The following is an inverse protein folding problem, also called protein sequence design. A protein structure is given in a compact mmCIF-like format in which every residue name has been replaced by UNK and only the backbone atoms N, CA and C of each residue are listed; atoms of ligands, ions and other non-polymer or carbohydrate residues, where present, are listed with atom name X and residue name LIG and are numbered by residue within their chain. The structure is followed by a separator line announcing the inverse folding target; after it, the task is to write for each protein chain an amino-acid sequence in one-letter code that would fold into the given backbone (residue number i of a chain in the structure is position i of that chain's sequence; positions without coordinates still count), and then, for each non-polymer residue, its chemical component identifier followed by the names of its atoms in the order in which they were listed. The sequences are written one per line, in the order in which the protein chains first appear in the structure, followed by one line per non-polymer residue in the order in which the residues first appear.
data_IF_049894966314
#
_entry.id   IF_049894966314
#
_cell.length_a   1.000
_cell.length_b   1.000
_cell.length_c   1.000
_cell.angle_alpha   90.00
_cell.angle_beta   90.00
_cell.angle_gamma   90.00
#
_symmetry.space_group_name_H-M   'P 1'
#
loop_
_entity.id
_entity.type
_entity.pdbx_description
1 polymer ?
#
# COMPACT_ATOMS: atom_id res chain seq x y z
N UNK A 1 -30.62 -10.47 4.27
CA UNK A 1 -30.76 -9.65 2.74
C UNK A 1 -31.42 -7.76 3.43
N UNK A 2 -31.30 -7.31 2.38
CA UNK A 2 -32.00 -6.05 2.66
C UNK A 2 -32.67 -5.30 1.52
N UNK A 3 -33.36 -4.39 1.53
CA UNK A 3 -34.16 -4.10 0.19
C UNK A 3 -33.43 -3.43 -0.75
N UNK A 4 -33.59 -3.68 -1.96
CA UNK A 4 -32.71 -3.33 -2.87
C UNK A 4 -32.95 -1.69 -3.25
N UNK A 5 -34.67 -1.73 -2.73
CA UNK A 5 -34.54 0.19 -3.37
C UNK A 5 -34.50 1.38 -1.90
N UNK A 6 -34.17 0.10 -0.96
CA UNK A 6 -33.33 1.41 0.12
C UNK A 6 -31.98 1.12 0.46
N UNK A 7 -30.80 0.46 -0.51
CA UNK A 7 -29.83 0.80 -1.08
C UNK A 7 -29.83 1.51 -1.85
N UNK A 8 -30.35 1.73 -3.51
CA UNK A 8 -30.49 2.80 -4.37
C UNK A 8 -30.41 3.75 -3.61
N UNK A 9 -30.96 4.31 -3.09
CA UNK A 9 -31.28 5.27 -2.43
C UNK A 9 -29.98 6.51 -1.58
N UNK A 10 -29.53 5.75 -1.56
CA UNK A 10 -28.13 6.13 -0.82
C UNK A 10 -26.94 6.79 -1.76
N UNK A 11 -27.61 5.99 -3.29
CA UNK A 11 -27.20 6.85 -4.55
C UNK A 11 -25.45 6.39 -4.98
N UNK A 12 -24.76 5.91 -5.06
CA UNK A 12 -23.25 5.26 -4.74
C UNK A 12 -23.32 3.74 -5.19
N UNK A 13 -24.41 2.82 -5.45
CA UNK A 13 -24.21 1.68 -5.78
C UNK A 13 -25.02 1.01 -6.80
N UNK A 14 -24.08 0.69 -7.86
CA UNK A 14 -25.20 -0.35 -9.11
C UNK A 14 -25.24 -1.69 -8.30
N UNK A 15 -26.33 -2.14 -8.59
CA UNK A 15 -26.83 -3.21 -8.45
C UNK A 15 -27.13 -3.82 -9.34
N UNK A 16 -26.59 -5.46 -9.24
CA UNK A 16 -26.78 -6.21 -10.65
C UNK A 16 -27.89 -7.68 -10.27
N UNK A 17 -28.51 -8.10 -10.62
CA UNK A 17 -29.56 -9.61 -10.48
C UNK A 17 -28.43 -10.80 -10.35
N UNK A 18 -28.95 -11.84 -10.22
CA UNK A 18 -27.99 -13.11 -10.80
C UNK A 18 -27.51 -13.85 -11.68
N UNK A 19 -27.82 -13.01 -12.70
CA UNK A 19 -27.03 -13.38 -14.14
C UNK A 19 -26.45 -12.13 -14.60
N UNK A 20 -26.11 -10.92 -13.57
CA UNK A 20 -25.23 -9.89 -13.80
C UNK A 20 -25.56 -9.08 -14.56
N UNK A 21 -27.17 -9.05 -14.88
CA UNK A 21 -27.76 -7.63 -15.36
C UNK A 21 -28.25 -6.64 -14.26
N UNK A 22 -27.64 -5.11 -15.04
CA UNK A 22 -28.12 -4.21 -13.84
C UNK A 22 -29.85 -4.10 -13.49
N UNK A 23 -29.69 -3.86 -12.29
CA UNK A 23 -31.12 -3.58 -11.79
C UNK A 23 -31.49 -1.98 -12.03
N UNK A 24 -32.59 -2.14 -12.60
CA UNK A 24 -32.33 -0.12 -13.18
C UNK A 24 -33.63 -0.05 -11.20
N UNK A 25 -33.62 1.41 -11.23
CA UNK A 25 -33.70 1.81 -9.78
C UNK A 25 -35.76 1.91 -10.06
N UNK A 26 -35.92 2.05 -10.89
CA UNK A 26 -37.36 1.65 -10.83
C UNK A 26 -38.19 0.08 -10.52
N UNK A 27 -36.92 -0.38 -11.03
CA UNK A 27 -37.33 -2.39 -10.61
C UNK A 27 -36.87 -2.32 -9.28
N UNK A 28 -36.24 -1.16 -8.49
CA UNK A 28 -35.78 -2.30 -7.23
C UNK A 28 -36.61 -2.67 -6.06
N UNK A 29 -37.54 -2.24 -6.41
CA UNK A 29 -38.48 -2.57 -5.06
C UNK A 29 -38.79 -4.08 -5.28
N UNK A 30 -38.64 -5.13 -6.31
CA UNK A 30 -38.92 -6.30 -6.69
C UNK A 30 -37.57 -7.30 -6.50
N UNK A 31 -36.63 -6.17 -5.48
CA UNK A 31 -35.13 -7.37 -5.48
C UNK A 31 -34.68 -7.29 -3.75
N UNK A 32 -33.85 -8.23 -3.26
CA UNK A 32 -33.50 -7.97 -1.84
C UNK A 32 -31.70 -8.20 -2.41
N UNK A 33 -30.92 -7.71 -1.93
CA UNK A 33 -29.69 -7.66 -2.02
C UNK A 33 -28.83 -8.62 -0.82
N UNK A 34 -28.35 -9.56 -1.16
CA UNK A 34 -27.86 -10.40 -0.59
C UNK A 34 -26.76 -10.25 0.07
N UNK A 35 -26.59 -9.35 1.17
CA UNK A 35 -25.31 -9.39 2.04
C UNK A 35 -24.45 -10.17 2.49
N UNK A 36 -25.03 -11.22 2.82
CA UNK A 36 -24.46 -12.95 2.78
C UNK A 36 -25.04 -13.75 2.41
N UNK A 37 -24.38 -15.29 2.80
CA UNK A 37 -24.42 -16.39 2.00
C UNK A 37 -25.00 -16.46 0.37
N UNK A 38 -24.59 -15.46 -0.47
CA UNK A 38 -24.63 -15.62 -1.81
C UNK A 38 -24.54 -16.57 -2.61
N UNK A 39 -23.51 -17.45 -2.55
CA UNK A 39 -23.37 -18.85 -2.89
C UNK A 39 -24.20 -19.76 -2.51
N UNK A 40 -24.69 -19.65 -1.49
CA UNK A 40 -25.95 -20.56 -0.92
C UNK A 40 -27.09 -20.25 -1.92
N UNK A 41 -27.10 -19.06 -2.22
CA UNK A 41 -28.57 -18.28 -3.35
C UNK A 41 -28.40 -19.08 -4.34
N UNK A 42 -26.98 -18.76 -5.18
CA UNK A 42 -26.72 -19.09 -6.07
C UNK A 42 -27.30 -21.06 -6.14
N UNK A 43 -26.04 -21.35 -5.63
CA UNK A 43 -26.43 -23.04 -5.26
C UNK A 43 -28.10 -23.26 -5.52
N UNK A 44 -28.67 -22.41 -4.76
CA UNK A 44 -29.75 -23.49 -4.57
C UNK A 44 -30.89 -22.39 -6.05
N UNK A 45 -30.43 -21.51 -6.50
CA UNK A 45 -31.12 -21.03 -8.12
C UNK A 45 -30.57 -22.47 -8.42
N UNK A 46 -29.19 -22.49 -9.12
CA UNK A 46 -29.17 -23.66 -10.41
C UNK A 46 -29.98 -24.63 -9.83
N UNK A 47 -29.55 -24.99 -8.88
CA UNK A 47 -30.47 -26.54 -7.78
C UNK A 47 -31.87 -26.59 -8.35
N UNK A 48 -33.02 -25.14 -8.45
CA UNK A 48 -33.91 -24.95 -8.43
C UNK A 48 -34.45 -25.12 -9.90
N UNK A 49 -33.48 -24.72 -10.96
CA UNK A 49 -33.43 -24.71 -12.34
C UNK A 49 -33.56 -26.18 -12.61
N UNK A 50 -32.40 -26.95 -12.13
CA UNK A 50 -32.35 -28.20 -12.46
C UNK A 50 -33.39 -29.31 -12.02
N UNK A 51 -33.93 -29.20 -10.57
CA UNK A 51 -34.75 -29.65 -10.00
C UNK A 51 -36.69 -29.47 -11.23
N UNK A 52 -36.88 -28.04 -11.81
CA UNK A 52 -38.29 -27.95 -12.61
C UNK A 52 -38.07 -28.54 -13.70
N UNK A 53 -36.34 -29.11 -14.25
CA UNK A 53 -36.60 -29.21 -15.61
C UNK A 53 -36.70 -31.13 -15.42
N UNK A 54 -36.76 -31.76 -14.42
CA UNK A 54 -36.46 -32.85 -13.89
C UNK A 54 -37.53 -33.25 -12.81
N UNK A 55 -38.67 -32.69 -12.58
CA UNK A 55 -39.59 -32.68 -12.07
C UNK A 55 -39.27 -33.06 -10.59
N UNK A 56 -38.45 -32.53 -10.19
CA UNK A 56 -38.03 -32.30 -8.41
C UNK A 56 -38.36 -31.95 -7.80
N UNK A 57 -38.69 -31.49 -6.50
CA UNK A 57 -39.14 -30.24 -5.72
C UNK A 57 -38.21 -29.01 -5.81
N UNK A 58 -38.41 -27.87 -5.70
CA UNK A 58 -37.63 -27.14 -5.37
C UNK A 58 -36.96 -26.83 -3.74
N UNK A 59 -36.08 -26.33 -3.45
CA UNK A 59 -35.41 -25.71 -2.03
C UNK A 59 -35.33 -24.39 -2.00
N UNK A 60 -36.22 -23.88 -0.52
CA UNK A 60 -35.82 -22.77 -0.08
C UNK A 60 -34.74 -22.21 0.44
N UNK A 61 -34.26 -20.80 0.43
CA UNK A 61 -33.08 -20.07 1.04
C UNK A 61 -33.44 -19.32 2.09
N UNK A 62 -33.74 -19.76 3.41
CA UNK A 62 -33.97 -18.85 4.29
C UNK A 62 -33.40 -17.27 4.37
N UNK A 63 -34.32 -16.28 3.99
CA UNK A 63 -33.33 -15.54 4.65
C UNK A 63 -33.92 -14.21 5.75
N UNK A 64 -33.20 -13.33 6.59
CA UNK A 64 -33.53 -12.61 7.59
C UNK A 64 -33.41 -11.30 6.36
N UNK A 65 -34.45 -10.46 6.27
CA UNK A 65 -34.39 -9.10 6.30
C UNK A 65 -33.52 -8.29 7.62
N UNK A 66 -32.72 -7.16 6.85
CA UNK A 66 -32.56 -6.39 7.96
C UNK A 66 -32.44 -5.10 7.50
N UNK A 67 -32.64 -4.21 8.86
CA UNK A 67 -32.38 -2.76 8.40
C UNK A 67 -31.51 -1.87 8.93
N UNK A 68 -30.50 -1.20 8.21
CA UNK A 68 -29.50 -0.53 8.66
C UNK A 68 -30.22 0.52 9.82
N UNK A 69 -29.09 0.28 10.80
CA UNK A 69 -29.36 2.07 11.21
C UNK A 69 -28.73 2.85 11.19
N UNK A 70 -29.74 4.58 11.59
CA UNK A 70 -29.53 5.29 11.36
C UNK A 70 -28.55 5.83 10.05
N UNK A 71 -26.91 6.05 10.11
CA UNK A 71 -26.46 6.49 9.03
C UNK A 71 -25.53 5.53 8.64
N UNK A 72 -25.61 4.11 8.86
CA UNK A 72 -25.03 3.18 8.89
C UNK A 72 -25.42 3.04 7.26
N UNK A 73 -23.72 2.59 6.43
CA UNK A 73 -23.72 2.37 4.93
C UNK A 73 -23.85 0.40 5.13
N UNK A 74 -23.94 0.08 3.95
CA UNK A 74 -24.11 -1.06 3.34
C UNK A 74 -22.58 -2.03 3.67
N UNK A 75 -21.85 -1.78 3.72
CA UNK A 75 -20.19 -1.35 3.77
C UNK A 75 -19.96 -2.04 5.26
N UNK A 76 -20.39 -0.81 6.07
CA UNK A 76 -20.00 -1.21 7.05
C UNK A 76 -21.02 -2.16 7.82
N UNK A 77 -22.10 -2.27 7.52
CA UNK A 77 -22.75 -3.60 7.81
C UNK A 77 -21.81 -4.86 7.79
N UNK A 78 -21.77 -5.15 6.69
CA UNK A 78 -20.80 -6.20 5.78
C UNK A 78 -19.65 -6.45 6.58
N UNK A 79 -18.95 -5.22 7.05
CA UNK A 79 -17.90 -5.80 7.43
C UNK A 79 -18.08 -6.01 8.76
N UNK A 80 -19.43 -5.44 9.64
CA UNK A 80 -19.80 -5.81 10.88
C UNK A 80 -19.96 -7.53 10.92
N UNK A 81 -20.59 -7.85 10.29
CA UNK A 81 -20.94 -8.80 9.91
C UNK A 81 -20.16 -10.12 9.87
N UNK A 82 -19.09 -9.77 9.22
CA UNK A 82 -17.85 -10.77 8.63
C UNK A 82 -16.40 -10.71 9.76
N UNK A 83 -16.63 -9.33 10.25
CA UNK A 83 -15.73 -9.65 12.02
C UNK A 83 -16.47 -10.41 12.39
N UNK A 84 -17.82 -10.61 13.19
CA UNK A 84 -18.19 -11.25 14.16
C UNK A 84 -18.62 -12.87 13.75
N UNK A 85 -18.11 -13.22 12.23
CA UNK A 85 -17.66 -14.29 12.10
C UNK A 85 -16.71 -14.82 11.91
N UNK A 86 -15.46 -14.01 11.67
CA UNK A 86 -14.08 -14.91 11.40
C UNK A 86 -13.40 -13.23 12.13
N UNK A 87 -12.39 -14.47 13.29
CA UNK A 87 -11.61 -13.25 13.82
C UNK A 87 -10.83 -12.32 12.84
N UNK A 88 -10.90 -11.16 12.20
CA UNK A 88 -10.15 -10.30 11.24
C UNK A 88 -8.28 -9.87 11.44
N UNK A 89 -7.93 -10.64 10.62
CA UNK A 89 -6.34 -10.32 10.82
C UNK A 89 -5.96 -8.74 10.25
N UNK A 90 -4.71 -8.20 10.80
CA UNK A 90 -4.66 -6.91 10.54
C UNK A 90 -4.64 -6.81 8.79
N UNK A 91 -4.54 -7.53 7.95
CA UNK A 91 -4.80 -7.46 6.61
C UNK A 91 -6.49 -6.77 6.30
N UNK A 92 -6.90 -7.77 7.35
CA UNK A 92 -8.54 -7.56 7.02
C UNK A 92 -9.11 -6.55 6.85
N UNK A 93 -8.79 -5.76 8.31
CA UNK A 93 -9.37 -4.66 8.80
C UNK A 93 -8.22 -3.21 7.69
N UNK A 94 -7.71 -3.61 7.29
CA UNK A 94 -7.09 -2.58 6.55
C UNK A 94 -7.54 -2.18 5.13
N UNK A 95 -8.00 -3.24 4.32
CA UNK A 95 -9.01 -4.15 3.72
C UNK A 95 -10.10 -3.13 3.42
N UNK A 96 -10.66 -3.85 4.94
CA UNK A 96 -11.58 -2.93 5.42
C UNK A 96 -12.32 -1.59 5.16
N UNK A 97 -10.95 -0.47 6.02
CA UNK A 97 -10.91 0.50 6.27
C UNK A 97 -10.95 1.17 4.61
N UNK A 98 -10.24 0.23 3.61
CA UNK A 98 -9.95 1.18 2.64
C UNK A 98 -10.92 0.95 1.52
N UNK A 99 -12.25 -0.21 1.44
CA UNK A 99 -13.09 -0.22 0.86
C UNK A 99 -14.32 0.57 1.03
N UNK A 100 -13.83 1.20 2.65
CA UNK A 100 -15.66 2.13 3.46
C UNK A 100 -14.56 3.54 2.70
N UNK A 101 -13.55 3.40 2.29
CA UNK A 101 -12.73 4.99 2.54
C UNK A 101 -11.87 5.08 1.11
N UNK A 102 -12.22 5.26 0.17
CA UNK A 102 -12.02 4.38 -1.34
C UNK A 102 -11.10 5.77 -1.81
N UNK A 103 -11.28 7.31 -1.02
CA UNK A 103 -11.19 8.14 -1.43
C UNK A 103 -9.51 8.56 -1.12
N UNK A 104 -9.25 7.56 -0.17
CA UNK A 104 -8.36 8.02 0.49
C UNK A 104 -7.00 6.77 0.63
N UNK A 105 -5.77 8.00 -0.39
CA UNK A 105 -5.02 7.62 -0.97
C UNK A 105 -4.32 6.74 0.38
N UNK A 106 -4.09 6.84 1.42
CA UNK A 106 -2.99 6.85 2.34
C UNK A 106 -3.80 5.01 2.93
N UNK A 107 -5.02 4.62 2.92
CA UNK A 107 -5.55 3.87 3.24
C UNK A 107 -5.45 2.30 1.34
N UNK A 108 -5.75 3.01 0.36
CA UNK A 108 -5.15 2.23 -0.46
C UNK A 108 -3.95 2.06 -0.09
N UNK A 109 -2.84 2.71 -0.74
CA UNK A 109 -1.59 2.15 -0.45
C UNK A 109 -1.58 1.06 0.81
N UNK A 110 -1.69 1.46 1.69
CA UNK A 110 -1.66 0.31 2.89
C UNK A 110 -2.19 -0.80 2.35
N UNK A 111 -3.76 -0.77 2.04
CA UNK A 111 -4.02 -2.11 1.58
C UNK A 111 -2.97 -2.91 0.07
N UNK A 112 -2.72 -2.13 -0.85
CA UNK A 112 -2.12 -2.43 -1.68
C UNK A 112 -0.43 -3.32 -1.32
N UNK A 113 0.19 -2.67 -0.27
CA UNK A 113 1.49 -3.33 0.21
C UNK A 113 1.84 -3.95 1.28
N UNK A 114 0.40 -4.19 2.15
CA UNK A 114 0.41 -4.87 3.57
C UNK A 114 0.39 -6.71 3.45
N UNK A 115 1.32 -6.90 4.15
CA UNK A 115 1.88 -8.41 4.18
C UNK A 115 0.17 -9.45 4.17
N UNK A 116 -0.13 -10.16 3.60
CA UNK A 116 -1.07 -10.54 3.43
C UNK A 116 -1.21 -12.68 2.87
N UNK A 117 -2.24 -13.04 2.87
CA UNK A 117 -2.06 -14.31 2.18
C UNK A 117 -2.46 -14.14 0.49
N UNK A 118 -2.54 -12.89 0.55
CA UNK A 118 -2.51 -12.77 -0.80
C UNK A 118 -1.30 -11.83 -1.52
N UNK A 119 -0.53 -11.09 -0.95
CA UNK A 119 0.43 -10.51 -1.13
C UNK A 119 1.54 -11.05 0.33
N UNK A 120 1.79 -12.44 0.14
CA UNK A 120 3.15 -13.00 0.95
C UNK A 120 4.56 -11.92 1.14
N UNK A 121 4.84 -11.23 0.16
CA UNK A 121 5.84 -10.29 0.09
C UNK A 121 5.34 -8.94 0.48
N UNK A 122 4.80 -8.73 0.80
CA UNK A 122 4.43 -7.56 1.62
C UNK A 122 4.84 -7.11 2.94
N UNK A 123 4.34 -5.84 3.25
CA UNK A 123 5.14 -5.27 4.16
C UNK A 123 4.34 -5.45 5.23
N UNK A 124 4.68 -5.90 6.88
CA UNK A 124 3.87 -5.89 8.10
C UNK A 124 3.86 -4.44 8.37
N UNK A 125 2.40 -3.99 9.26
CA UNK A 125 2.18 -2.85 9.43
C UNK A 125 3.12 -1.85 10.04
N UNK A 126 3.89 -2.19 10.85
CA UNK A 126 5.02 -1.19 11.39
C UNK A 126 6.38 -1.00 10.50
N UNK A 127 6.17 -1.66 9.36
CA UNK A 127 7.21 -0.94 8.60
C UNK A 127 6.57 0.13 7.49
N UNK A 128 5.26 -0.24 7.31
CA UNK A 128 4.51 0.86 6.53
C UNK A 128 4.19 2.01 7.74
N UNK A 129 4.14 1.72 8.76
CA UNK A 129 4.44 3.15 9.49
C UNK A 129 5.46 4.20 9.73
N UNK A 130 6.70 2.93 9.41
CA UNK A 130 8.16 3.79 9.04
C UNK A 130 7.93 4.29 8.12
N UNK A 131 7.60 3.59 6.94
CA UNK A 131 8.10 4.35 5.58
C UNK A 131 7.29 5.41 5.17
N UNK A 132 5.78 5.40 5.64
CA UNK A 132 5.00 6.53 5.13
C UNK A 132 4.84 7.60 6.76
N UNK A 133 5.19 7.21 7.74
CA UNK A 133 5.08 8.16 8.87
C UNK A 133 6.07 8.59 9.52
N UNK A 134 7.11 7.63 9.25
CA UNK A 134 8.04 7.93 10.01
C UNK A 134 8.08 7.28 11.54
N UNK A 135 6.99 7.01 11.99
CA UNK A 135 6.82 6.56 13.26
C UNK A 135 6.41 4.51 13.36
N UNK A 136 6.89 3.67 13.44
CA UNK A 136 6.33 2.25 13.81
C UNK A 136 4.76 2.30 14.35
N UNK A 137 4.13 2.97 15.56
CA UNK A 137 3.22 2.96 16.10
C UNK A 137 2.10 3.96 15.59
N UNK A 138 2.46 4.63 13.78
CA UNK A 138 1.14 5.60 13.92
C UNK A 138 0.00 5.46 13.58
N UNK A 139 -0.35 4.00 13.33
CA UNK A 139 -1.77 3.57 13.48
C UNK A 139 -1.32 1.96 13.68
N UNK A 140 -2.59 1.75 14.15
CA UNK A 140 -2.64 0.05 14.90
C UNK A 140 -3.75 -0.46 14.36
N UNK A 141 -3.58 -2.13 14.84
CA UNK A 141 -5.01 -2.69 14.05
C UNK A 141 -6.08 -2.47 14.79
N UNK A 142 -6.05 -1.88 15.76
CA UNK A 142 -7.47 -1.26 16.48
C UNK A 142 -8.13 0.47 15.81
N UNK A 143 -7.18 0.95 15.40
CA UNK A 143 -7.66 2.22 14.74
C UNK A 143 -8.05 1.68 13.14
N UNK A 144 -7.80 0.55 12.31
CA UNK A 144 -8.21 -0.14 11.47
C UNK A 144 -9.43 -0.44 11.65
N UNK A 145 -9.26 -1.26 12.53
CA UNK A 145 -10.70 -1.81 12.79
C UNK A 145 -12.05 -0.66 13.20
N UNK A 146 -11.49 0.03 14.04
CA UNK A 146 -12.38 1.37 14.55
C UNK A 146 -12.85 2.14 12.78
N UNK A 147 -11.84 2.22 11.66
CA UNK A 147 -11.83 2.95 11.05
C UNK A 147 -13.08 1.94 9.74
N UNK A 148 -13.32 0.72 10.27
CA UNK A 148 -14.01 -0.20 9.41
C UNK A 148 -15.33 0.07 9.91
N UNK A 149 -15.76 -0.03 11.64
CA UNK A 149 -17.08 -0.13 12.33
C UNK A 149 -17.23 0.85 12.21
N UNK A 150 -16.84 1.91 13.17
CA UNK A 150 -16.92 2.97 13.67
C UNK A 150 -17.50 2.44 15.58
N UNK A 151 -17.12 1.49 15.32
CA UNK A 151 -17.66 1.07 16.71
C UNK A 151 -16.43 0.19 17.33
N UNK A 152 -16.41 0.13 18.84
CA UNK A 152 -15.45 -0.42 19.93
C UNK A 152 -15.61 -1.72 19.69
N UNK A 153 -14.58 -2.53 20.63
CA UNK A 153 -15.16 -3.92 20.71
C UNK A 153 -16.07 -3.96 21.60
N UNK A 154 -17.06 -3.20 22.05
CA UNK A 154 -17.54 -3.50 22.71
C UNK A 154 -19.61 -2.83 22.43
N UNK A 155 -18.90 -2.48 20.93
CA UNK A 155 -20.11 -2.41 20.27
C UNK A 155 -20.78 -0.71 20.39
N UNK A 156 -19.84 -0.37 21.31
CA UNK A 156 -19.96 1.18 21.43
C UNK A 156 -19.60 2.55 20.48
N UNK A 157 -20.57 3.25 19.62
CA UNK A 157 -20.34 4.26 18.90
C UNK A 157 -18.89 5.19 18.97
N UNK A 158 -18.30 4.74 19.05
CA UNK A 158 -16.63 5.85 18.80
C UNK A 158 -16.19 6.99 18.10
N UNK A 159 -15.73 7.62 18.02
CA UNK A 159 -14.87 9.00 16.80
C UNK A 159 -14.11 7.97 16.08
N UNK A 160 -14.08 8.39 14.45
CA UNK A 160 -13.31 7.21 13.94
C UNK A 160 -12.02 7.84 14.29
N UNK A 161 -10.77 6.87 13.97
CA UNK A 161 -9.52 7.47 14.50
C UNK A 161 -9.11 8.32 13.03
N UNK A 162 -8.40 9.72 13.85
CA UNK A 162 -8.00 10.36 12.66
C UNK A 162 -6.48 9.79 11.98
N UNK A 163 -6.13 9.74 10.57
CA UNK A 163 -5.54 9.16 9.58
C UNK A 163 -4.43 9.86 10.19
N UNK A 164 -2.86 9.75 10.63
CA UNK A 164 -1.75 10.23 11.03
C UNK A 164 -1.13 10.70 9.93
N UNK A 165 -0.57 11.70 9.96
CA UNK A 165 0.63 12.37 9.64
C UNK A 165 1.22 11.64 8.74
N UNK A 166 0.88 11.77 7.03
CA UNK A 166 2.14 10.68 6.04
C UNK A 166 2.85 11.63 4.72
N UNK A 167 3.28 10.74 4.10
CA UNK A 167 4.46 11.22 3.22
C UNK A 167 4.64 10.38 2.52
N UNK A 168 3.55 10.21 1.01
CA UNK A 168 3.32 8.80 0.02
C UNK A 168 4.73 9.74 -0.79
N UNK A 169 5.03 10.37 -0.75
CA UNK A 169 5.70 11.11 -2.16
C UNK A 169 6.91 10.52 -1.36
N UNK A 170 7.62 10.61 -0.62
CA UNK A 170 9.07 10.24 0.03
C UNK A 170 9.04 8.76 0.29
N UNK A 171 8.06 8.22 1.20
CA UNK A 171 7.65 6.56 1.18
C UNK A 171 7.47 5.81 0.02
N UNK A 172 6.53 6.18 -1.25
CA UNK A 172 7.40 5.64 -2.22
C UNK A 172 8.49 5.59 -2.98
N UNK A 173 9.21 6.95 -2.70
CA UNK A 173 10.76 7.46 -3.38
C UNK A 173 11.47 6.29 -2.71
N UNK A 174 11.60 6.28 -1.17
CA UNK A 174 12.47 5.34 -0.42
C UNK A 174 12.39 3.54 -0.88
N UNK A 175 10.93 3.48 -1.18
CA UNK A 175 10.60 1.85 -1.71
C UNK A 175 11.39 1.68 -2.92
N UNK A 176 11.32 2.71 -3.74
CA UNK A 176 11.76 2.68 -5.54
C UNK A 176 13.44 2.43 -5.14
N UNK A 177 13.81 3.79 -4.34
CA UNK A 177 14.87 3.28 -4.39
C UNK A 177 15.91 1.94 -4.19
N UNK A 178 15.65 1.59 -3.11
CA UNK A 178 15.73 0.61 -2.34
C UNK A 178 15.47 -0.72 -3.63
N UNK A 179 14.49 -0.50 -4.40
CA UNK A 179 14.16 -1.61 -5.73
C UNK A 179 15.91 -1.39 -6.50
N UNK A 180 15.85 -0.43 -7.03
CA UNK A 180 16.40 0.02 -8.07
C UNK A 180 18.35 -0.09 -7.40
N UNK A 181 18.41 -0.28 -6.13
CA UNK A 181 19.78 -0.39 -5.64
C UNK A 181 19.59 -1.99 -5.26
N UNK A 182 18.64 -3.02 -5.87
CA UNK A 182 18.63 -4.48 -6.03
C UNK A 182 17.78 -5.06 -4.64
N UNK A 183 17.41 -3.99 -3.88
CA UNK A 183 16.71 -4.96 -2.45
C UNK A 183 15.26 -5.32 -3.00
N UNK A 184 15.26 -6.84 -2.82
CA UNK A 184 13.77 -7.49 -2.62
C UNK A 184 12.98 -7.06 -1.42
N UNK A 185 11.29 -7.12 -1.59
CA UNK A 185 10.06 -6.31 -0.91
C UNK A 185 10.82 -7.37 0.60
N UNK A 186 11.22 -8.59 0.72
CA UNK A 186 11.45 -9.41 2.14
C UNK A 186 12.73 -8.51 2.90
N UNK A 187 13.66 -7.53 2.08
CA UNK A 187 14.67 -6.92 2.89
C UNK A 187 14.51 -5.86 3.48
N UNK A 188 13.80 -4.80 2.47
CA UNK A 188 12.80 -3.68 2.67
C UNK A 188 11.51 -4.07 3.46
N UNK A 189 11.24 -5.46 3.84
CA UNK A 189 10.04 -5.68 5.30
C UNK A 189 10.40 -5.89 6.61
N UNK A 190 12.41 -6.13 6.67
CA UNK A 190 12.80 -5.97 7.72
C UNK A 190 12.85 -4.76 8.81
N UNK A 191 12.68 -3.45 8.22
CA UNK A 191 13.00 -2.40 8.49
C UNK A 191 14.14 -1.84 8.81
N UNK A 192 15.08 -2.45 8.87
CA UNK A 192 16.62 -2.01 8.66
C UNK A 192 17.31 -1.13 7.89
N UNK A 193 16.62 -1.20 6.70
CA UNK A 193 16.88 0.01 5.63
C UNK A 193 16.29 1.73 6.26
N UNK A 194 14.70 1.15 6.40
CA UNK A 194 14.03 2.38 7.03
C UNK A 194 14.07 2.74 7.63
N UNK A 195 14.58 2.33 9.02
CA UNK A 195 15.13 3.10 10.14
C UNK A 195 16.51 3.71 10.02
N UNK A 196 17.46 3.84 8.96
CA UNK A 196 18.80 3.97 8.44
C UNK A 196 18.09 5.57 7.79
N UNK A 197 17.19 5.24 6.83
CA UNK A 197 16.76 6.10 6.09
C UNK A 197 16.01 7.61 7.34
N UNK A 198 14.81 7.37 8.15
CA UNK A 198 14.45 7.98 8.87
C UNK A 198 16.07 8.56 9.82
N UNK A 199 16.97 7.79 10.36
CA UNK A 199 17.56 8.51 11.13
C UNK A 199 18.72 9.22 10.58
N UNK A 200 19.13 9.74 8.89
CA UNK A 200 19.41 10.32 8.41
C UNK A 200 18.64 11.67 8.26
N UNK A 201 17.55 10.98 7.53
CA UNK A 201 16.43 12.24 7.55
C UNK A 201 16.55 13.40 9.03
N UNK A 202 16.19 12.61 10.01
CA UNK A 202 16.10 12.92 11.02
C UNK A 202 17.55 14.40 11.60
N UNK A 203 18.31 13.25 11.22
CA UNK A 203 19.62 14.24 11.74
C UNK A 203 19.89 15.30 10.59
N UNK A 204 19.66 15.09 9.61
CA UNK A 204 19.84 16.16 8.28
C UNK A 204 18.75 17.19 8.16
N UNK A 205 17.66 17.06 9.17
CA UNK A 205 16.24 17.98 9.14
C UNK A 205 15.75 17.92 7.95
N UNK A 206 16.49 16.92 6.71
CA UNK A 206 16.02 16.78 5.18
C UNK A 206 15.42 15.33 4.96
N UNK A 207 14.69 14.67 3.99
CA UNK A 207 14.28 13.99 3.30
C UNK A 207 15.37 13.47 2.05
N UNK A 208 15.47 14.55 1.60
CA UNK A 208 16.71 14.86 0.21
C UNK A 208 17.61 14.31 0.83
N UNK A 209 18.47 14.74 1.83
CA UNK A 209 19.67 14.29 2.11
C UNK A 209 19.89 12.61 2.40
N UNK A 210 18.92 11.83 2.66
CA UNK A 210 18.43 10.64 3.12
C UNK A 210 18.44 9.68 1.55
N UNK A 211 17.67 10.66 1.39
CA UNK A 211 17.74 10.35 -0.47
C UNK A 211 19.00 9.91 -1.51
N UNK A 212 19.76 11.32 -1.54
CA UNK A 212 20.72 11.25 -1.85
C UNK A 212 21.93 10.03 -1.31
N UNK A 213 22.03 9.83 -0.11
CA UNK A 213 22.85 8.79 0.65
C UNK A 213 22.32 7.51 0.39
N UNK A 214 20.88 7.24 -0.32
CA UNK A 214 20.54 5.83 -0.45
C UNK A 214 20.91 5.45 -2.04
N UNK A 215 20.86 6.44 -2.76
CA UNK A 215 21.14 6.66 -3.90
C UNK A 215 22.84 5.94 -4.52
N UNK A 216 23.50 6.53 -3.31
CA UNK A 216 25.01 6.48 -3.26
C UNK A 216 25.50 4.57 -2.86
N UNK A 217 24.65 3.99 -2.39
CA UNK A 217 24.71 2.24 -2.55
C UNK A 217 25.04 2.25 -3.47
N UNK A 218 26.07 0.99 -3.22
CA UNK A 218 26.96 0.39 -4.46
C UNK A 218 26.46 -1.03 -4.06
N UNK A 219 26.75 -1.91 -4.92
CA UNK A 219 26.33 -3.32 -5.02
C UNK A 219 27.33 -3.76 -3.95
N UNK A 220 28.62 -3.69 -3.72
CA UNK A 220 29.71 -4.13 -2.83
C UNK A 220 28.70 -3.46 -1.12
N UNK A 221 28.37 -2.02 -1.20
CA UNK A 221 27.43 -1.79 0.11
C UNK A 221 26.56 -2.96 0.42
N UNK A 222 26.07 -3.10 -0.71
CA UNK A 222 24.86 -3.72 -0.65
C UNK A 222 25.16 -5.14 0.35
N UNK A 223 26.15 -6.02 -0.74
CA UNK A 223 26.52 -7.39 -0.54
C UNK A 223 26.93 -7.55 1.56
N UNK A 224 27.60 -5.83 1.63
CA UNK A 224 28.20 -6.26 2.58
C UNK A 224 27.14 -5.98 4.31
N UNK A 225 25.71 -5.36 3.71
CA UNK A 225 24.38 -5.34 4.68
C UNK A 225 23.94 -6.84 4.52
N UNK A 226 24.22 -7.94 4.11
CA UNK A 226 24.21 -9.73 4.25
C UNK A 226 25.00 -10.69 5.40
N UNK A 227 24.16 -11.18 6.18
CA UNK A 227 24.45 -12.02 6.53
C UNK A 227 25.48 -13.34 5.80
N UNK A 228 26.39 -14.09 6.58
CA UNK A 228 26.96 -15.41 5.85
C UNK A 228 25.40 -16.54 5.26
N UNK A 229 24.39 -15.81 5.85
CA UNK A 229 23.01 -17.09 5.02
C UNK A 229 22.12 -15.91 4.54
N UNK A 230 22.68 -14.90 3.52
CA UNK A 230 21.98 -14.33 2.82
C UNK A 230 20.75 -13.38 3.32
N UNK A 231 20.85 -13.38 4.54
CA UNK A 231 19.59 -12.09 5.38
C UNK A 231 20.73 -10.81 5.55
N UNK A 232 19.56 -10.13 4.96
CA UNK A 232 20.06 -8.93 5.66
C UNK A 232 19.98 -8.60 7.46
N UNK A 233 21.06 -7.95 7.18
CA UNK A 233 21.25 -7.99 8.94
C UNK A 233 21.17 -6.46 10.04
N UNK A 234 20.59 -6.36 10.77
CA UNK A 234 20.68 -5.13 11.39
C UNK A 234 22.28 -4.14 11.63
N UNK A 235 22.93 -5.09 12.36
CA UNK A 235 24.35 -4.57 12.72
C UNK A 235 25.43 -4.05 11.75
N UNK A 236 25.07 -5.32 10.38
CA UNK A 236 26.25 -5.13 9.12
C UNK A 236 25.17 -3.87 8.34
N UNK A 237 23.72 -3.71 8.35
CA UNK A 237 23.25 -2.18 7.79
C UNK A 237 23.81 -0.83 8.44
N UNK A 238 23.74 -1.33 10.01
CA UNK A 238 23.91 0.41 10.79
C UNK A 238 25.60 0.42 10.36
N UNK A 239 26.73 -0.35 10.20
CA UNK A 239 28.11 -0.80 10.27
C UNK A 239 28.01 -0.03 8.89
N UNK A 240 27.39 -0.53 7.92
CA UNK A 240 27.70 -0.32 6.81
C UNK A 240 27.20 1.37 5.91
N UNK A 241 26.09 1.68 6.74
CA UNK A 241 25.36 2.88 6.16
C UNK A 241 26.21 4.02 7.31
N UNK A 242 27.45 3.31 8.31
CA UNK A 242 28.38 5.10 8.84
C UNK A 242 29.42 4.53 8.01
N UNK A 243 30.02 3.71 7.24
CA UNK A 243 31.01 3.65 5.76
C UNK A 243 30.58 4.52 4.34
N UNK A 244 28.85 4.32 4.49
CA UNK A 244 28.51 5.11 3.26
C UNK A 244 28.53 6.67 3.41
N UNK A 245 27.82 7.06 4.67
CA UNK A 245 28.24 8.53 5.25
C UNK A 245 29.63 8.87 5.50
N UNK A 246 30.66 8.47 6.02
CA UNK A 246 31.11 8.66 6.04
C UNK A 246 32.25 9.29 4.08
N UNK A 247 32.10 8.03 3.82
CA UNK A 247 32.27 8.39 2.14
C UNK A 247 32.20 9.10 0.95
N UNK A 248 30.23 9.84 1.59
CA UNK A 248 29.36 11.01 1.17
C UNK A 248 29.98 12.64 2.21
N UNK A 249 30.63 12.49 3.03
CA UNK A 249 31.01 13.81 3.98
C UNK A 249 32.37 13.95 3.34
N UNK A 250 33.34 13.17 2.92
CA UNK A 250 34.72 13.28 2.96
C UNK A 250 35.10 12.23 1.10
N UNK A 251 34.33 13.35 0.01
CA UNK A 251 34.80 12.55 -1.33
C UNK A 251 36.36 12.50 -1.37
N UNK A 252 36.74 11.16 -1.84
CA UNK A 252 37.93 10.94 -1.85
C UNK A 252 37.85 11.73 -3.25
N UNK A 253 38.48 13.02 -3.54
CA UNK A 253 39.07 13.33 -5.04
C UNK A 253 40.43 12.40 -5.41
N UNK A 254 39.47 11.62 -6.32
CA UNK A 254 40.65 10.92 -7.33
C UNK A 254 41.51 11.77 -8.30
N UNK A 255 42.16 12.24 -8.12
CA UNK A 255 43.16 13.15 -8.89
C UNK A 255 43.01 12.54 -10.22
N UNK A 256 42.33 13.06 -11.36
CA UNK A 256 42.39 12.91 -13.23
C UNK A 256 44.14 12.97 -13.21
N UNK A 257 44.42 11.94 -12.92
CA UNK A 257 45.93 11.90 -13.89
C UNK A 257 45.98 12.31 -14.85
N UNK A 258 46.20 13.63 -14.99
CA UNK A 258 46.63 14.43 -16.21
C UNK A 258 47.19 13.46 -17.28
N UNK A 259 46.54 13.45 -18.47
CA UNK A 259 47.30 13.36 -19.89
C UNK A 259 48.55 14.11 -19.89
N UNK A 260 49.55 13.95 -19.62
CA UNK A 260 51.18 14.35 -19.89
C UNK A 260 50.69 15.03 -20.98
N UNK A 261 51.02 16.51 -21.05
CA UNK A 261 51.52 17.29 -21.45
C UNK A 261 53.16 17.13 -21.96
N UNK A 262 53.26 16.28 -23.06
CA UNK A 262 54.25 16.29 -23.96
C UNK A 262 55.00 17.65 -24.01
N UNK A 263 55.52 18.47 -23.54
CA UNK A 263 56.36 19.82 -24.57
C UNK A 263 57.11 19.33 -25.45
N UNK A 264 56.55 19.59 -26.40
CA UNK A 264 57.35 20.36 -27.88
C UNK A 264 57.09 21.75 -27.83
N UNK A 265 58.30 22.60 -27.45
CA UNK A 265 58.56 23.44 -28.31
C UNK A 265 58.93 23.56 -29.99
N UNK A 266 57.74 24.52 -30.65
CA UNK A 266 58.13 24.86 -31.75
C UNK A 266 56.94 25.83 -32.12
N UNK A 267 57.77 27.21 -31.79
CA UNK A 267 57.46 28.03 -32.71
C UNK A 267 56.56 27.99 -34.01
N UNK A 268 55.28 28.38 -34.42
CA UNK A 268 54.81 28.44 -35.82
C UNK A 268 53.36 29.20 -35.88
N UNK A 269 53.64 31.05 -36.40
CA UNK A 269 53.14 31.81 -36.72
C UNK A 269 51.45 31.15 -37.00
N UNK A 270 50.44 31.67 -36.65
CA UNK A 270 48.75 31.51 -37.43
C UNK A 270 48.73 32.86 -37.87
N UNK A 271 48.16 33.08 -38.34
CA UNK A 271 47.25 34.51 -39.22
C UNK A 271 45.88 34.30 -39.03
N UNK A 272 45.42 35.26 -38.40
CA UNK A 272 44.26 35.87 -38.37
C UNK A 272 43.00 35.14 -39.68
N UNK A 273 42.15 34.91 -39.32
CA UNK A 273 41.16 34.82 -40.41
C UNK A 273 39.44 35.50 -39.58
N UNK A 274 39.57 36.83 -39.89
CA UNK A 274 38.04 37.29 -39.69
C UNK A 274 36.81 36.30 -40.07
N UNK A 275 35.97 36.76 -39.10
CA UNK A 275 34.61 36.44 -38.85
C UNK A 275 33.69 37.34 -40.37
N UNK A 276 32.80 36.43 -41.18
CA UNK A 276 32.20 36.63 -42.23
C UNK A 276 30.90 36.80 -41.55
N UNK A 277 29.97 37.74 -41.41
CA UNK A 277 28.49 37.69 -41.20
C UNK A 277 28.05 37.33 -42.41
N UNK A 278 27.17 36.00 -42.31
CA UNK A 278 26.23 35.85 -43.35
C UNK A 278 24.54 36.26 -43.08
N UNK A 279 23.63 36.66 -43.05
CA UNK A 279 22.28 36.90 -42.72
C UNK A 279 21.41 35.89 -42.77
#
# INVERSE_FOLDING_TARGET
VIKAEDVIKTGDISLVDINGQDIKPEDAAKYFLVLDGQHRVIAAALYNEWAAENGKETIDVPAIEVELQGNETIAEYINEINITKKEWTTPDYVRGAANINPDSEFLQRYNELIKSEKNPDGYPISTLNLIFCGNNNAISKSDFSLLCSGKDEKGKKVKKPIIPAYNMEIGNKFIQICKDKGFDDKDIAKRHLIQQFNNIKTTAGDANEAIKIFQTITQNDKAAMFNTHGNLDESLVMEQFKKIRERNDNPIIIPVEGTGTASTDADEDIPYLEAEEVR
#
